data_IF_754628358346
#
_entry.id   IF_754628358346
#
_cell.length_a   1.000
_cell.length_b   1.000
_cell.length_c   1.000
_cell.angle_alpha   90.00
_cell.angle_beta   90.00
_cell.angle_gamma   90.00
#
_symmetry.space_group_name_H-M   'P 1'
#
loop_
_entity.id
_entity.type
_entity.pdbx_description
1 polymer ?
#
# COMPACT_ATOMS: atom_id res chain seq x y z
N UNK A 1 -2.54 17.11 15.17
CA UNK A 1 -2.60 15.94 14.16
C UNK A 1 -3.82 15.64 14.06
N UNK A 2 -4.56 15.95 13.21
CA UNK A 2 -6.23 15.31 12.46
C UNK A 2 -6.37 13.74 12.55
N UNK A 3 -6.74 13.22 12.93
CA UNK A 3 -6.74 11.67 12.69
C UNK A 3 -7.63 11.19 11.87
N UNK A 4 -7.81 10.61 10.79
CA UNK A 4 -9.01 10.26 10.31
C UNK A 4 -8.96 8.80 10.79
N UNK A 5 -10.29 8.50 11.01
CA UNK A 5 -10.83 7.73 11.34
C UNK A 5 -11.57 6.72 10.21
N UNK A 6 -12.15 5.81 9.75
CA UNK A 6 -13.42 5.33 8.87
C UNK A 6 -12.76 3.74 9.30
N UNK A 7 -13.79 2.90 8.73
CA UNK A 7 -14.38 1.63 8.45
C UNK A 7 -14.52 1.05 7.21
N UNK A 8 -13.55 0.69 6.59
CA UNK A 8 -13.40 -0.47 4.90
C UNK A 8 -14.38 -1.72 5.54
N UNK A 9 -15.44 -1.66 4.51
CA UNK A 9 -16.19 -2.92 4.10
C UNK A 9 -15.74 -4.27 2.92
N UNK A 10 -14.98 -4.29 2.89
CA UNK A 10 -14.99 -5.62 1.60
C UNK A 10 -15.84 -6.89 1.92
N UNK A 11 -16.92 -7.04 0.93
CA UNK A 11 -17.94 -7.82 1.22
C UNK A 11 -17.59 -8.73 -0.35
N UNK A 12 -17.48 -9.84 -0.37
CA UNK A 12 -17.08 -10.88 -1.34
C UNK A 12 -18.70 -11.77 -1.61
N UNK A 13 -19.38 -11.61 -0.92
CA UNK A 13 -20.53 -12.31 -0.10
C UNK A 13 -21.80 -11.83 -0.40
N UNK A 14 -23.01 -12.03 -1.24
CA UNK A 14 -24.54 -11.89 -0.89
C UNK A 14 -24.80 -10.96 -2.05
N UNK A 15 -25.55 -10.13 -1.75
CA UNK A 15 -26.60 -9.34 -3.12
C UNK A 15 -25.87 -7.78 -2.71
N UNK A 16 -25.04 -7.59 -1.69
CA UNK A 16 -23.92 -6.39 -1.61
C UNK A 16 -22.86 -6.40 -1.43
N UNK A 17 -22.22 -7.10 -2.80
CA UNK A 17 -20.56 -7.26 -2.71
C UNK A 17 -19.99 -6.06 -3.46
N UNK A 18 -19.36 -5.67 -2.62
CA UNK A 18 -18.12 -4.73 -2.80
C UNK A 18 -16.92 -5.10 -3.76
N UNK A 19 -16.60 -5.94 -3.98
CA UNK A 19 -15.11 -6.17 -4.21
C UNK A 19 -15.58 -7.24 -5.58
N UNK A 20 -14.71 -7.42 -7.28
CA UNK A 20 -14.97 -8.76 -8.08
C UNK A 20 -13.63 -8.66 -8.52
N UNK A 21 -13.91 -10.48 -8.73
CA UNK A 21 -12.67 -10.82 -9.46
C UNK A 21 -12.87 -10.56 -10.86
N UNK A 22 -11.23 -10.06 -10.83
CA UNK A 22 -11.27 -8.97 -12.84
C UNK A 22 -10.75 -9.80 -13.30
N UNK A 23 -9.29 -10.90 -12.47
CA UNK A 23 -7.97 -11.33 -13.13
C UNK A 23 -7.40 -12.55 -12.29
N UNK A 24 -6.81 -13.64 -12.95
CA UNK A 24 -5.99 -14.48 -11.99
C UNK A 24 -7.12 -15.77 -11.66
N UNK A 25 -6.26 -16.78 -11.23
CA UNK A 25 -6.99 -18.15 -10.66
C UNK A 25 -7.78 -17.32 -9.09
N UNK A 26 -8.37 -18.40 -8.58
CA UNK A 26 -9.32 -17.81 -7.38
C UNK A 26 -8.81 -18.68 -6.70
N UNK A 27 -8.35 -17.61 -5.12
CA UNK A 27 -7.98 -17.99 -4.02
C UNK A 27 -5.97 -18.17 -3.97
N UNK A 28 -6.22 -17.73 -4.91
CA UNK A 28 -3.95 -18.03 -5.30
C UNK A 28 -3.56 -17.09 -5.65
N UNK A 29 -2.17 -17.19 -5.90
CA UNK A 29 -1.42 -16.20 -6.40
C UNK A 29 -1.97 -15.38 -7.56
N UNK A 30 -2.08 -14.12 -7.79
CA UNK A 30 -2.62 -13.24 -9.04
C UNK A 30 -3.94 -13.23 -9.24
N UNK A 31 -4.91 -14.11 -7.85
CA UNK A 31 -6.47 -13.43 -7.69
C UNK A 31 -6.19 -11.73 -7.69
N UNK A 32 -6.59 -10.98 -8.77
CA UNK A 32 -6.85 -9.90 -8.49
C UNK A 32 -8.38 -9.52 -8.80
N UNK A 33 -8.97 -8.66 -7.47
CA UNK A 33 -10.29 -8.06 -7.50
C UNK A 33 -9.84 -6.86 -7.73
N UNK A 34 -11.52 -6.08 -8.24
CA UNK A 34 -11.83 -4.44 -8.46
C UNK A 34 -12.71 -4.78 -7.16
N UNK A 35 -12.72 -2.74 -6.76
CA UNK A 35 -12.70 -2.53 -5.57
C UNK A 35 -13.55 -1.30 -5.55
N UNK A 36 -14.91 -1.34 -4.72
CA UNK A 36 -15.70 -0.40 -4.79
C UNK A 36 -16.43 -0.17 -3.10
N UNK A 37 -15.53 -0.57 -2.59
CA UNK A 37 -15.96 -0.65 -0.63
C UNK A 37 -16.28 0.76 0.20
N UNK A 38 -17.44 0.64 0.93
CA UNK A 38 -18.29 1.20 1.36
C UNK A 38 -17.17 1.75 2.46
N UNK A 39 -17.25 3.07 2.71
CA UNK A 39 -16.48 3.99 3.88
C UNK A 39 -17.62 3.89 5.14
N UNK A 40 -17.23 4.05 6.10
CA UNK A 40 -18.36 4.32 7.71
C UNK A 40 -17.22 4.87 8.61
N UNK A 41 -17.91 5.48 9.52
CA UNK A 41 -17.26 6.07 10.77
C UNK A 41 -17.16 4.96 11.64
N UNK A 42 -18.16 4.22 12.26
CA UNK A 42 -18.08 3.12 13.01
C UNK A 42 -18.10 1.68 11.95
N UNK A 43 -17.61 0.69 12.92
CA UNK A 43 -17.42 -0.82 12.20
C UNK A 43 -19.13 -1.24 11.78
N UNK A 44 -20.20 -0.83 11.96
CA UNK A 44 -21.19 -1.26 11.39
C UNK A 44 -21.51 -0.99 10.17
N UNK A 45 -22.04 -1.73 8.77
CA UNK A 45 -22.14 -1.55 7.69
C UNK A 45 -23.20 -0.10 7.26
N UNK A 46 -24.14 -0.17 8.41
CA UNK A 46 -24.99 0.85 8.65
C UNK A 46 -24.49 2.34 8.75
N UNK A 47 -23.33 2.21 10.10
CA UNK A 47 -22.88 3.67 10.86
C UNK A 47 -22.61 4.61 9.39
N UNK A 48 -22.98 5.96 10.10
CA UNK A 48 -22.93 6.33 8.49
C UNK A 48 -21.65 6.99 7.34
N UNK A 49 -22.36 7.00 6.22
CA UNK A 49 -21.18 6.90 4.96
C UNK A 49 -20.05 8.01 5.17
N UNK A 50 -18.76 7.93 4.72
CA UNK A 50 -18.15 8.86 4.88
C UNK A 50 -17.03 8.66 3.35
N UNK A 51 -17.59 7.71 2.73
CA UNK A 51 -16.38 7.28 1.34
C UNK A 51 -16.80 6.48 0.93
N UNK A 52 -15.90 6.13 -0.04
CA UNK A 52 -15.77 4.69 -0.93
C UNK A 52 -14.33 4.44 -1.07
N UNK A 53 -13.66 3.28 -1.45
CA UNK A 53 -12.52 3.02 -2.44
C UNK A 53 -12.87 2.64 -3.67
N UNK A 54 -11.85 2.94 -3.90
CA UNK A 54 -11.68 2.59 -5.84
C UNK A 54 -10.18 2.03 -6.44
N UNK A 55 -10.17 1.46 -7.01
CA UNK A 55 -9.02 0.32 -7.39
C UNK A 55 -9.20 -1.31 -7.50
N UNK A 56 -8.15 -1.86 -6.54
CA UNK A 56 -7.56 -3.06 -7.41
C UNK A 56 -6.72 -3.46 -5.95
N UNK A 57 -7.20 -4.44 -5.52
CA UNK A 57 -5.68 -5.17 -4.88
C UNK A 57 -5.43 -6.66 -5.51
N UNK A 58 -4.43 -7.26 -5.43
CA UNK A 58 -4.17 -8.57 -6.16
C UNK A 58 -3.24 -9.38 -4.93
N UNK A 59 -3.44 -11.13 -4.55
CA UNK A 59 -2.86 -11.69 -3.96
C UNK A 59 -1.28 -11.74 -4.25
N UNK A 60 -0.46 -11.75 -3.34
CA UNK A 60 0.86 -11.77 -3.41
C UNK A 60 0.83 -13.40 -2.37
N UNK A 61 1.15 -14.78 -2.95
CA UNK A 61 1.01 -15.68 -1.88
C UNK A 61 0.11 -15.34 -0.19
N UNK A 62 1.11 -15.01 1.13
CA UNK A 62 0.07 -14.57 2.22
C UNK A 62 -0.30 -13.34 2.43
N UNK A 63 0.03 -12.59 1.27
CA UNK A 63 0.05 -10.84 1.71
C UNK A 63 -1.17 -10.62 0.17
N UNK A 64 -1.30 -8.94 0.12
CA UNK A 64 -1.96 -8.57 -0.94
C UNK A 64 -1.13 -7.36 -1.59
N UNK A 65 -1.06 -7.06 -2.80
CA UNK A 65 -0.57 -5.53 -3.10
C UNK A 65 -1.94 -4.85 -3.28
N UNK A 66 -1.99 -3.69 -2.62
CA UNK A 66 -3.11 -3.11 -3.08
C UNK A 66 -2.77 -1.36 -3.42
N UNK A 67 -3.99 -0.93 -4.49
CA UNK A 67 -4.06 -0.05 -5.33
C UNK A 67 -5.07 0.77 -5.27
N UNK A 68 -5.62 1.43 -4.02
CA UNK A 68 -6.55 2.36 -3.98
C UNK A 68 -6.38 3.64 -3.67
N UNK A 69 -7.54 4.05 -4.22
CA UNK A 69 -8.10 5.56 -4.14
C UNK A 69 -9.37 5.76 -3.18
N UNK A 70 -9.22 6.28 -2.07
CA UNK A 70 -9.82 6.34 -0.68
C UNK A 70 -9.95 7.59 -1.19
N UNK A 71 -12.19 7.99 -1.00
CA UNK A 71 -12.46 8.81 -1.69
C UNK A 71 -13.22 9.58 -0.99
N UNK A 72 -13.10 10.85 -0.12
CA UNK A 72 -13.76 10.97 1.04
C UNK A 72 -14.86 12.23 0.42
N UNK A 73 -16.47 11.33 0.92
CA UNK A 73 -17.81 11.97 0.78
C UNK A 73 -18.28 12.77 1.71
N UNK A 74 -17.93 12.92 2.83
CA UNK A 74 -18.47 13.75 4.26
C UNK A 74 -17.53 14.30 4.88
N UNK A 75 -18.23 15.68 5.86
CA UNK A 75 -16.91 16.18 6.45
C UNK A 75 -16.13 17.09 5.76
N UNK A 76 -14.75 17.63 6.68
CA UNK A 76 -13.85 18.34 6.32
C UNK A 76 -13.52 18.08 4.89
N UNK A 77 -13.40 16.36 4.69
CA UNK A 77 -12.65 15.92 3.62
C UNK A 77 -13.46 15.74 1.80
N UNK A 78 -14.76 16.14 2.52
CA UNK A 78 -15.49 15.90 0.53
C UNK A 78 -15.04 16.31 -0.09
N UNK A 79 -14.74 15.76 -1.41
CA UNK A 79 -14.23 15.61 -2.47
C UNK A 79 -12.69 15.40 -2.74
N UNK A 80 -12.26 15.28 -1.54
CA UNK A 80 -10.49 14.91 -1.41
C UNK A 80 -10.35 13.10 -1.34
N UNK A 81 -9.10 13.39 -1.93
CA UNK A 81 -9.18 11.62 -1.99
C UNK A 81 -7.63 11.33 -1.34
N UNK A 82 -7.02 10.07 -0.98
CA UNK A 82 -5.73 9.60 -0.67
C UNK A 82 -5.33 8.51 -1.70
N UNK A 83 -4.46 8.35 -2.15
CA UNK A 83 -3.77 7.11 -2.65
C UNK A 83 -3.05 5.98 -1.63
N UNK A 84 -3.21 5.01 -1.53
CA UNK A 84 -2.86 4.24 -1.22
C UNK A 84 -1.94 2.97 -2.36
N UNK A 85 -0.70 2.76 -2.40
CA UNK A 85 0.25 1.84 -3.19
C UNK A 85 0.86 1.57 -1.97
N UNK A 86 0.64 -0.46 -2.14
CA UNK A 86 1.77 -0.73 -0.74
C UNK A 86 1.02 -2.40 -0.76
N UNK A 87 2.11 -2.93 0.47
CA UNK A 87 1.65 -4.17 0.68
C UNK A 87 0.93 -4.35 1.96
N UNK A 88 -0.40 -5.22 1.60
CA UNK A 88 -0.89 -5.58 2.96
C UNK A 88 -0.73 -6.99 3.78
N UNK A 89 -0.03 -7.17 4.13
CA UNK A 89 0.45 -9.13 4.95
C UNK A 89 -1.28 -9.10 5.98
N UNK A 90 -2.23 -9.78 5.09
CA UNK A 90 -3.40 -10.06 5.58
C UNK A 90 -3.50 -10.41 7.30
N UNK A 91 -2.63 -11.36 7.70
CA UNK A 91 -2.13 -11.95 8.79
C UNK A 91 -1.95 -11.39 9.81
N UNK A 92 -1.19 -10.21 9.59
CA UNK A 92 -1.02 -9.24 10.88
C UNK A 92 -2.07 -8.23 10.78
N UNK A 93 -1.99 -8.47 12.32
CA UNK A 93 -3.41 -7.68 12.73
C UNK A 93 -2.95 -6.23 13.20
N UNK A 94 -1.96 -5.19 12.59
CA UNK A 94 -1.52 -4.06 12.53
C UNK A 94 -0.85 -3.60 11.02
N UNK A 95 -1.06 -3.15 10.16
CA UNK A 95 -1.08 -3.20 8.48
C UNK A 95 -0.19 -1.72 8.76
N UNK A 96 0.67 -1.29 8.16
CA UNK A 96 1.36 -0.37 7.65
C UNK A 96 1.33 -0.39 5.97
N UNK A 97 0.57 0.96 5.68
CA UNK A 97 0.65 0.94 4.17
C UNK A 97 0.95 2.61 3.90
N UNK A 98 1.58 3.22 2.82
CA UNK A 98 2.15 4.27 2.64
C UNK A 98 0.96 5.19 1.84
N UNK A 99 1.11 6.10 2.08
CA UNK A 99 -0.26 7.26 0.91
C UNK A 99 1.19 8.09 0.10
N UNK A 100 0.90 7.27 -1.15
CA UNK A 100 1.96 7.74 -2.00
C UNK A 100 1.41 9.42 -2.88
N UNK A 101 0.05 9.65 -2.52
CA UNK A 101 -0.06 10.80 -2.92
C UNK A 101 -1.92 11.13 -2.18
N UNK A 102 -2.77 12.60 -2.72
CA UNK A 102 -3.81 12.59 -2.55
C UNK A 102 -4.08 13.94 -3.27
N UNK A 103 -5.77 14.15 -3.06
CA UNK A 103 -6.17 15.46 -3.77
C UNK A 103 -7.12 16.19 -2.90
N UNK A 104 -7.53 17.45 -3.32
CA UNK A 104 -8.55 18.39 -2.59
C UNK A 104 -7.88 18.76 -1.42
N UNK A 105 -8.03 18.78 -0.14
CA UNK A 105 -7.45 19.37 1.22
C UNK A 105 -6.23 18.57 1.13
N UNK A 106 -5.95 17.49 0.73
CA UNK A 106 -5.61 16.10 1.00
C UNK A 106 -4.15 16.20 -0.03
N UNK A 107 -3.82 16.91 -0.65
CA UNK A 107 -2.94 17.66 -1.88
C UNK A 107 -1.32 17.66 -1.03
N UNK A 108 -0.56 17.17 -1.81
CA UNK A 108 1.05 16.91 -1.38
C UNK A 108 0.87 16.06 -0.36
N UNK A 109 -0.13 15.34 0.27
CA UNK A 109 0.03 14.34 1.65
C UNK A 109 1.26 13.12 1.49
N UNK A 110 2.28 13.13 1.96
CA UNK A 110 3.35 11.61 2.20
C UNK A 110 3.31 11.16 3.97
N UNK A 111 2.53 10.20 3.98
CA UNK A 111 2.52 9.61 5.19
C UNK A 111 2.37 8.06 4.62
N UNK A 112 1.34 7.35 6.08
CA UNK A 112 1.46 5.97 6.00
C UNK A 112 -0.13 6.18 7.46
N UNK A 113 -0.97 5.01 6.65
CA UNK A 113 -2.26 4.44 7.42
C UNK A 113 -1.82 3.32 8.22
N UNK A 114 -2.46 3.01 9.08
CA UNK A 114 -2.22 1.90 10.13
C UNK A 114 -3.92 1.48 9.82
N UNK A 115 -3.95 0.59 9.04
CA UNK A 115 -5.12 -0.57 9.12
C UNK A 115 -5.07 -2.16 10.28
N UNK A 116 -6.49 -1.68 10.69
CA UNK A 116 -6.48 -3.30 12.33
C UNK A 116 -7.71 -3.83 11.29
N UNK A 117 -7.80 -5.06 11.18
CA UNK A 117 -8.66 -5.97 11.32
C UNK A 117 -9.85 -5.90 12.09
N UNK A 118 -11.25 -5.64 12.36
CA UNK A 118 -11.89 -5.83 13.14
C UNK A 118 -12.87 -7.35 13.16
N UNK A 119 -13.09 -7.35 12.05
CA UNK A 119 -13.90 -8.56 11.92
C UNK A 119 -13.31 -9.70 10.31
N UNK A 120 -12.98 -10.88 9.91
CA UNK A 120 -12.73 -11.35 8.95
C UNK A 120 -13.35 -12.78 9.17
N UNK A 121 -13.84 -13.18 8.17
CA UNK A 121 -14.21 -14.28 7.75
C UNK A 121 -13.68 -15.09 6.57
N UNK A 122 -13.52 -16.48 7.21
CA UNK A 122 -12.30 -17.18 6.30
C UNK A 122 -13.09 -18.09 5.45
N UNK A 123 -14.53 -18.48 5.28
CA UNK A 123 -15.45 -18.94 4.66
C UNK A 123 -15.33 -17.99 3.57
N UNK A 124 -15.80 -16.93 3.61
CA UNK A 124 -16.12 -15.82 2.25
C UNK A 124 -15.32 -15.17 1.84
N UNK A 125 -14.18 -14.57 3.22
CA UNK A 125 -13.13 -13.50 2.52
C UNK A 125 -13.69 -12.33 2.89
N UNK A 126 -14.86 -12.04 3.58
CA UNK A 126 -15.10 -10.52 4.38
C UNK A 126 -14.75 -10.23 5.27
N UNK A 127 -14.36 -8.51 5.32
CA UNK A 127 -13.64 -8.01 6.39
C UNK A 127 -14.30 -6.78 6.65
N UNK A 128 -13.88 -6.42 7.87
CA UNK A 128 -14.19 -4.85 8.24
C UNK A 128 -13.18 -4.50 9.12
N UNK A 129 -12.32 -3.29 7.86
CA UNK A 129 -11.07 -2.81 8.52
C UNK A 129 -11.02 -1.63 8.84
N UNK A 130 -10.55 -1.59 10.29
CA UNK A 130 -10.65 -0.17 10.52
C UNK A 130 -8.93 0.72 10.36
N UNK A 131 -9.49 2.00 9.62
CA UNK A 131 -8.06 2.50 9.01
C UNK A 131 -8.26 3.47 10.32
N UNK A 132 -6.96 4.09 10.88
CA UNK A 132 -6.64 4.82 11.08
C UNK A 132 -5.32 5.58 10.43
N UNK A 133 -5.46 7.20 10.74
CA UNK A 133 -4.32 7.69 10.30
C UNK A 133 -3.90 8.98 11.18
N UNK A 134 -2.52 9.44 10.56
CA UNK A 134 -1.64 10.25 11.07
C UNK A 134 -1.64 11.11 9.86
N UNK A 135 -2.36 12.69 10.22
CA UNK A 135 -1.70 13.98 9.44
C UNK A 135 -1.25 14.66 10.25
N UNK A 136 -0.30 15.50 9.49
CA UNK A 136 0.72 16.87 9.96
C UNK A 136 -0.14 17.71 8.88
N UNK A 137 -1.11 18.61 8.35
CA UNK A 137 -1.23 19.54 7.66
C UNK A 137 -0.41 20.85 8.18
N UNK A 138 0.44 21.13 7.02
CA UNK A 138 1.45 22.50 7.61
C UNK A 138 0.80 23.34 5.93
N UNK A 139 -0.55 24.19 6.39
CA UNK A 139 -0.76 24.61 5.41
C UNK A 139 -1.98 25.56 6.11
N UNK A 140 -1.62 26.63 7.27
CA UNK A 140 -2.93 27.60 7.35
C UNK A 140 -2.29 28.44 8.45
N UNK A 141 -1.42 29.50 8.14
CA UNK A 141 -0.86 30.72 8.84
C UNK A 141 -1.93 31.68 9.51
N UNK A 142 -2.69 31.93 10.75
CA UNK A 142 -3.06 33.34 11.37
C UNK A 142 -4.36 33.20 10.97
N UNK A 143 -5.06 33.07 12.39
CA UNK A 143 -5.55 34.38 12.87
C UNK A 143 -6.32 33.89 14.05
N UNK A 144 -5.95 34.65 15.69
CA UNK A 144 -7.14 35.12 16.52
C UNK A 144 -6.83 34.71 17.70
N UNK A 145 -6.37 34.77 18.95
CA UNK A 145 -5.99 34.79 20.19
C UNK A 145 -7.62 34.99 21.02
N UNK A 146 -7.48 33.74 22.26
CA UNK A 146 -7.74 33.85 23.92
C UNK A 146 -9.50 34.30 23.82
N UNK A 147 -9.67 33.20 24.83
CA UNK A 147 -10.39 33.41 26.58
C UNK A 147 -10.51 32.16 27.42
N UNK A 148 -9.99 32.06 28.06
CA UNK A 148 -10.15 32.04 29.58
C UNK A 148 -11.45 32.01 29.75
N UNK A 149 -12.15 30.65 30.12
CA UNK A 149 -13.08 29.85 30.79
C UNK A 149 -13.23 28.24 31.44
N UNK A 150 -12.28 28.00 30.97
CA UNK A 150 -12.83 25.99 31.25
C UNK A 150 -11.94 25.63 32.15
N UNK A 151 -11.41 26.22 33.21
CA UNK A 151 -10.89 25.70 34.88
C UNK A 151 -11.31 25.62 35.83
N UNK A 152 -12.62 26.21 35.83
CA UNK A 152 -13.87 26.42 37.11
C UNK A 152 -14.59 25.61 37.30
N UNK A 153 -15.20 25.04 36.05
CA UNK A 153 -16.04 23.73 36.06
C UNK A 153 -15.91 22.14 36.04
N UNK A 154 -14.33 21.88 36.44
CA UNK A 154 -13.91 20.57 36.32
C UNK A 154 -14.33 19.85 37.81
N UNK A 155 -14.02 20.49 38.80
CA UNK A 155 -13.88 19.87 40.16
C UNK A 155 -15.79 19.72 40.79
N UNK A 156 -16.10 19.69 40.22
CA UNK A 156 -17.60 19.41 40.64
C UNK A 156 -18.47 18.13 39.88
N UNK A 157 -17.69 17.75 39.04
CA UNK A 157 -18.71 16.78 38.24
C UNK A 157 -18.42 15.20 38.18
N UNK A 158 -17.32 14.70 39.79
CA UNK A 158 -17.54 13.74 40.38
C UNK A 158 -17.95 12.76 41.47
N UNK A 159 -18.86 12.83 41.68
CA UNK A 159 -19.65 12.56 43.05
C UNK A 159 -20.54 11.38 42.58
N UNK A 160 -21.15 11.71 41.95
CA UNK A 160 -22.73 11.09 41.31
C UNK A 160 -22.79 9.63 40.31
N UNK A 161 -22.44 8.51 40.55
CA UNK A 161 -22.98 7.38 39.72
C UNK A 161 -23.45 7.25 38.71
N UNK A 162 -23.82 6.68 37.97
CA UNK A 162 -22.81 5.54 37.65
C UNK A 162 -22.97 4.95 36.02
N UNK A 163 -22.49 3.62 35.96
CA UNK A 163 -22.09 2.59 34.61
C UNK A 163 -21.67 3.50 33.65
N UNK A 164 -20.47 3.09 32.81
CA UNK A 164 -19.74 3.64 31.80
C UNK A 164 -19.96 2.60 30.57
N UNK A 165 -21.47 2.99 30.17
CA UNK A 165 -21.58 2.70 28.81
C UNK A 165 -20.43 3.45 28.03
N UNK A 166 -19.32 3.01 27.80
CA UNK A 166 -18.05 3.87 26.82
C UNK A 166 -18.73 3.48 25.45
N UNK A 167 -19.73 4.39 25.21
CA UNK A 167 -20.32 4.73 23.48
C UNK A 167 -19.05 5.18 23.14
N UNK A 168 -18.21 4.65 22.77
CA UNK A 168 -17.20 5.29 21.61
C UNK A 168 -17.73 5.84 20.35
N UNK A 169 -18.22 6.84 20.67
CA UNK A 169 -18.34 7.52 19.74
C UNK A 169 -17.38 8.63 18.52
N UNK A 170 -17.67 7.64 17.88
CA UNK A 170 -15.44 7.89 16.96
C UNK A 170 -16.10 9.53 16.19
N UNK A 171 -15.31 10.24 16.79
CA UNK A 171 -15.48 11.41 16.15
C UNK A 171 -14.87 11.67 15.01
N UNK A 172 -15.04 11.64 13.75
CA UNK A 172 -14.84 11.92 12.37
C UNK A 172 -13.61 12.51 12.57
N UNK A 173 -13.12 13.80 12.66
CA UNK A 173 -11.84 14.09 13.30
C UNK A 173 -11.16 14.84 14.47
N UNK A 174 -10.21 14.57 15.03
CA UNK A 174 -9.67 15.48 16.18
C UNK A 174 -8.49 16.16 16.06
N UNK A 175 -7.94 17.54 16.77
CA UNK A 175 -6.93 18.13 16.76
C UNK A 175 -5.48 17.55 17.85
N UNK A 176 -4.35 17.94 17.58
CA UNK A 176 -3.05 17.61 18.74
C UNK A 176 -2.35 18.55 18.54
N UNK A 177 -1.57 19.25 18.95
CA UNK A 177 -0.44 20.05 18.82
C UNK A 177 0.54 19.15 18.17
N UNK A 178 1.40 19.71 17.54
CA UNK A 178 2.55 19.37 16.75
C UNK A 178 3.90 18.92 17.65
N UNK A 179 4.03 19.79 18.44
CA UNK A 179 5.04 20.18 19.97
C UNK A 179 5.80 18.78 20.18
N UNK A 180 5.45 17.47 20.15
CA UNK A 180 5.68 16.34 21.32
C UNK A 180 6.51 15.56 19.72
N UNK A 181 6.47 15.60 18.46
CA UNK A 181 7.09 14.77 17.74
C UNK A 181 8.98 15.24 17.97
N UNK A 182 9.74 15.13 18.28
CA UNK A 182 11.31 14.72 18.69
C UNK A 182 11.35 14.85 16.97
N UNK A 183 12.46 15.56 16.83
CA UNK A 183 13.44 16.46 15.86
C UNK A 183 13.91 15.06 14.81
N UNK A 184 12.86 13.97 14.19
CA UNK A 184 13.25 12.99 13.23
C UNK A 184 14.36 13.08 12.35
N UNK A 185 15.46 12.82 11.98
CA UNK A 185 16.61 13.31 11.39
C UNK A 185 16.25 12.63 10.25
N UNK A 186 16.66 12.99 8.91
CA UNK A 186 16.62 12.53 7.54
C UNK A 186 17.65 11.47 7.37
N UNK A 187 17.53 10.27 6.93
CA UNK A 187 18.69 9.20 6.59
C UNK A 187 18.63 8.59 5.26
N UNK A 188 20.02 8.80 4.51
CA UNK A 188 19.78 7.83 3.00
C UNK A 188 20.32 6.46 3.53
N UNK A 189 19.56 5.25 2.77
CA UNK A 189 20.05 3.95 2.69
C UNK A 189 20.18 3.66 1.34
N UNK A 190 21.87 3.23 1.31
CA UNK A 190 21.93 2.36 0.13
C UNK A 190 21.52 1.34 0.54
N UNK A 191 20.83 0.75 -0.51
CA UNK A 191 20.44 -1.21 -0.71
C UNK A 191 21.07 -1.88 -1.77
N UNK A 192 21.14 -2.98 -1.74
CA UNK A 192 21.77 -4.11 -2.70
C UNK A 192 21.49 -5.00 -3.03
N UNK A 193 20.84 -5.63 -4.03
CA UNK A 193 20.20 -7.10 -3.99
C UNK A 193 20.11 -7.51 -5.65
N UNK A 194 19.78 -8.54 -5.39
CA UNK A 194 19.52 -9.64 -7.25
C UNK A 194 17.99 -10.07 -6.72
N UNK A 195 17.48 -9.63 -7.86
CA UNK A 195 15.85 -9.81 -8.08
C UNK A 195 15.54 -11.02 -8.58
N UNK A 196 15.35 -12.65 -8.55
CA UNK A 196 14.74 -13.20 -9.45
C UNK A 196 13.01 -13.45 -10.13
N UNK A 197 13.21 -13.45 -11.32
CA UNK A 197 11.42 -13.27 -12.25
C UNK A 197 12.05 -14.87 -12.74
N UNK A 198 10.78 -15.61 -12.24
CA UNK A 198 11.24 -17.35 -12.45
C UNK A 198 9.68 -18.17 -13.32
N UNK A 199 9.36 -17.39 -14.34
CA UNK A 199 8.01 -17.84 -15.01
C UNK A 199 7.85 -19.35 -15.30
N UNK A 200 9.62 -20.10 -15.30
CA UNK A 200 9.35 -21.40 -15.95
C UNK A 200 9.68 -22.48 -14.82
N UNK A 201 9.14 -23.31 -15.31
CA UNK A 201 9.27 -24.81 -14.26
C UNK A 201 8.29 -25.11 -13.29
N UNK A 202 8.38 -25.87 -12.35
CA UNK A 202 7.46 -26.55 -11.14
C UNK A 202 7.91 -25.22 -9.86
N UNK A 203 9.19 -24.77 -9.90
CA UNK A 203 8.93 -23.40 -8.74
C UNK A 203 8.76 -22.02 -9.46
N UNK A 204 8.26 -21.62 -10.44
CA UNK A 204 7.71 -20.60 -10.24
C UNK A 204 7.17 -19.43 -9.79
N UNK A 205 7.79 -18.35 -9.60
CA UNK A 205 7.65 -16.89 -8.70
C UNK A 205 6.66 -15.98 -9.11
N UNK A 206 6.32 -16.04 -11.05
CA UNK A 206 5.73 -15.24 -11.44
C UNK A 206 4.93 -16.06 -12.15
N UNK A 207 3.64 -15.47 -12.49
CA UNK A 207 2.53 -15.96 -13.22
C UNK A 207 1.30 -14.78 -13.79
N UNK A 208 1.43 -15.34 -15.22
CA UNK A 208 -0.05 -14.44 -15.85
C UNK A 208 -0.84 -14.26 -15.52
N UNK A 209 -1.92 -13.27 -15.00
CA UNK A 209 -2.95 -12.87 -14.40
C UNK A 209 -3.98 -12.24 -15.63
N UNK A 210 -3.77 -11.72 -16.67
CA UNK A 210 -4.06 -10.97 -17.33
C UNK A 210 -3.51 -10.76 -19.23
N UNK A 211 -4.60 -10.77 -19.99
CA UNK A 211 -3.76 -9.73 -21.09
C UNK A 211 -4.75 -11.01 -22.77
N UNK A 212 -4.71 -10.97 -23.79
CA UNK A 212 -4.92 -11.80 -24.75
C UNK A 212 -4.91 -13.26 -24.92
N UNK A 213 -6.02 -13.76 -24.67
CA UNK A 213 -5.71 -15.41 -25.33
C UNK A 213 -4.58 -15.80 -26.43
N UNK A 214 -4.02 -16.98 -25.88
CA UNK A 214 -2.71 -17.20 -26.85
C UNK A 214 -1.66 -16.10 -27.37
N UNK A 215 -1.81 -15.28 -26.38
CA UNK A 215 -0.38 -14.24 -26.81
C UNK A 215 1.42 -14.84 -25.82
N UNK A 216 1.89 -14.33 -26.93
CA UNK A 216 3.49 -14.32 -26.37
C UNK A 216 4.09 -13.07 -24.95
N UNK A 217 4.49 -13.74 -24.36
CA UNK A 217 5.12 -13.22 -23.21
C UNK A 217 5.65 -11.13 -23.32
N UNK A 218 6.05 -10.94 -24.33
CA UNK A 218 5.78 -9.38 -24.86
C UNK A 218 4.45 -8.74 -25.10
N UNK A 219 3.49 -9.32 -25.30
CA UNK A 219 2.29 -8.42 -26.21
C UNK A 219 1.78 -7.83 -24.92
N UNK A 220 1.54 -6.62 -25.74
CA UNK A 220 0.99 -5.60 -24.85
C UNK A 220 -0.17 -6.07 -24.37
N UNK A 221 -0.68 -5.26 -22.71
CA UNK A 221 -1.26 -6.08 -21.47
C UNK A 221 -1.45 -6.94 -21.34
N UNK A 222 -0.48 -7.80 -21.25
CA UNK A 222 -0.14 -8.83 -20.58
C UNK A 222 0.88 -8.61 -19.09
N UNK A 223 -0.04 -9.20 -18.45
CA UNK A 223 0.06 -8.59 -16.55
C UNK A 223 0.43 -9.83 -16.15
N UNK A 224 1.76 -9.90 -15.36
CA UNK A 224 2.47 -11.15 -14.65
C UNK A 224 2.24 -10.44 -12.99
N UNK A 225 1.53 -11.01 -11.83
CA UNK A 225 1.88 -11.32 -10.79
C UNK A 225 3.23 -12.02 -10.32
N UNK A 226 3.91 -11.70 -9.29
CA UNK A 226 5.01 -11.94 -8.51
C UNK A 226 4.92 -12.07 -7.28
N UNK A 227 5.77 -12.97 -6.93
CA UNK A 227 6.06 -12.92 -5.56
C UNK A 227 7.70 -13.56 -5.53
N UNK A 228 8.56 -12.98 -6.10
CA UNK A 228 9.71 -13.25 -6.52
C UNK A 228 10.86 -13.25 -5.06
N UNK A 229 12.40 -13.90 -5.29
CA UNK A 229 12.92 -14.37 -4.19
C UNK A 229 14.15 -12.68 -4.76
N UNK A 230 14.34 -12.19 -3.62
CA UNK A 230 15.57 -11.54 -3.60
C UNK A 230 16.48 -12.09 -2.59
N UNK A 231 17.74 -11.91 -3.31
CA UNK A 231 19.24 -12.74 -2.80
C UNK A 231 20.19 -11.19 -2.99
N UNK A 232 21.35 -11.52 -1.42
CA UNK A 232 21.92 -10.97 -1.42
C UNK A 232 23.59 -10.94 -2.64
N UNK A 233 23.30 -11.68 -3.58
CA UNK A 233 24.30 -12.41 -4.25
C UNK A 233 23.51 -12.80 -5.86
N UNK A 234 24.19 -12.93 -6.83
CA UNK A 234 23.53 -13.43 -8.15
C UNK A 234 23.15 -14.55 -8.29
N UNK A 235 23.51 -15.63 -7.47
CA UNK A 235 22.98 -17.06 -7.13
C UNK A 235 22.06 -16.89 -6.13
N UNK A 236 20.84 -17.75 -7.23
CA UNK A 236 19.55 -17.72 -6.56
C UNK A 236 19.53 -18.64 -5.09
N UNK A 237 20.25 -19.18 -4.90
CA UNK A 237 21.05 -20.07 -3.30
C UNK A 237 21.73 -19.22 -2.74
N UNK A 238 22.29 -18.02 -2.77
CA UNK A 238 22.36 -16.59 -2.09
C UNK A 238 21.48 -16.83 -1.05
N UNK A 239 22.16 -16.13 0.41
CA UNK A 239 21.22 -15.83 1.43
C UNK A 239 19.85 -14.58 1.06
N UNK A 240 18.91 -15.09 0.84
CA UNK A 240 17.43 -14.42 0.80
C UNK A 240 17.74 -12.98 1.42
N UNK A 241 17.38 -11.74 1.23
CA UNK A 241 16.82 -10.82 1.78
C UNK A 241 15.63 -10.12 2.14
N UNK A 242 14.86 -10.76 1.27
CA UNK A 242 13.45 -10.57 1.19
C UNK A 242 12.77 -10.76 -0.02
N UNK A 243 11.68 -9.91 -0.02
CA UNK A 243 10.70 -10.66 -1.34
C UNK A 243 10.22 -9.75 -2.45
N UNK A 244 10.33 -9.36 -3.25
CA UNK A 244 9.45 -8.58 -4.29
C UNK A 244 8.02 -9.29 -4.92
N UNK A 245 7.35 -7.96 -4.19
CA UNK A 245 5.91 -8.47 -4.40
C UNK A 245 4.81 -8.07 -4.93
N UNK A 246 3.78 -8.06 -6.17
CA UNK A 246 3.32 -7.04 -6.97
C UNK A 246 3.08 -7.43 -7.95
N UNK A 247 2.60 -6.70 -9.15
CA UNK A 247 2.81 -6.84 -10.49
C UNK A 247 3.52 -5.29 -11.54
N UNK A 248 3.64 -6.57 -12.61
CA UNK A 248 4.16 -5.91 -13.94
C UNK A 248 3.38 -5.77 -14.98
N UNK A 249 3.21 -5.14 -15.74
CA UNK A 249 2.33 -5.45 -17.49
C UNK A 249 3.26 -5.05 -18.90
N UNK A 250 3.21 -5.29 -19.72
CA UNK A 250 3.79 -4.85 -21.00
C UNK A 250 2.86 -3.67 -21.09
N UNK A 251 3.31 -2.44 -21.24
CA UNK A 251 2.99 -1.12 -21.43
C UNK A 251 3.32 -0.45 -21.99
N UNK A 252 3.84 -0.95 -23.03
CA UNK A 252 4.30 -0.48 -24.31
C UNK A 252 3.45 -0.73 -25.81
N UNK A 253 3.03 -0.45 -26.85
CA UNK A 253 2.59 -0.84 -27.98
C UNK A 253 3.81 -1.58 -28.98
N UNK A 254 4.89 -0.70 -29.00
CA UNK A 254 5.68 -1.00 -29.68
C UNK A 254 6.87 -1.84 -28.64
N UNK A 255 8.02 -2.94 -30.09
CA UNK A 255 8.31 -4.03 -28.59
C UNK A 255 9.87 -3.32 -29.75
N UNK A 256 10.07 -2.66 -30.53
CA UNK A 256 11.58 -2.85 -31.64
C UNK A 256 12.08 -1.30 -30.23
N UNK A 257 11.36 0.07 -30.19
CA UNK A 257 11.97 0.93 -29.95
C UNK A 257 11.73 1.21 -28.33
N UNK A 258 10.80 0.48 -28.35
CA UNK A 258 10.20 1.22 -26.81
C UNK A 258 10.04 -0.14 -25.82
N UNK A 259 10.35 -1.29 -25.50
CA UNK A 259 9.57 -2.33 -24.98
C UNK A 259 9.59 -2.10 -23.22
N UNK A 260 8.74 -1.89 -22.90
CA UNK A 260 8.73 -1.71 -21.43
C UNK A 260 7.28 -2.11 -20.35
N UNK A 261 7.67 -2.14 -19.36
CA UNK A 261 7.14 -2.53 -18.20
C UNK A 261 6.12 -1.26 -17.31
N UNK A 262 5.33 -1.46 -16.97
CA UNK A 262 4.95 -0.76 -15.84
C UNK A 262 4.78 -1.79 -14.51
N UNK A 263 6.14 -1.31 -13.67
CA UNK A 263 6.14 -2.13 -11.96
C UNK A 263 5.06 -1.45 -11.30
N UNK A 264 4.40 -2.04 -10.60
CA UNK A 264 3.47 -1.92 -9.12
C UNK A 264 4.09 -2.98 -8.41
N UNK A 265 5.20 -2.69 -7.37
CA UNK A 265 5.96 -3.71 -7.08
C UNK A 265 6.34 -2.99 -5.39
N UNK A 266 6.30 -3.80 -4.63
CA UNK A 266 6.90 -4.04 -3.23
C UNK A 266 8.00 -4.89 -2.90
N UNK A 267 9.33 -4.07 -2.58
CA UNK A 267 10.38 -4.90 -1.86
C UNK A 267 9.87 -5.17 -0.41
N UNK A 268 10.06 -6.33 0.19
CA UNK A 268 9.46 -6.64 1.31
C UNK A 268 10.59 -7.51 1.86
N UNK A 269 11.23 -6.69 2.71
CA UNK A 269 12.71 -7.09 3.75
C UNK A 269 12.38 -7.98 4.80
N UNK A 270 13.29 -8.97 4.74
CA UNK A 270 12.97 -10.22 5.83
C UNK A 270 14.79 -10.40 6.73
N UNK A 271 15.19 -9.61 6.50
CA UNK A 271 16.75 -9.56 6.88
C UNK A 271 17.29 -8.39 7.55
N UNK A 272 18.26 -8.44 8.28
CA UNK A 272 18.72 -7.84 8.99
C UNK A 272 18.38 -6.57 10.04
N UNK A 273 18.55 -4.82 10.03
CA UNK A 273 17.87 -4.08 10.35
C UNK A 273 16.34 -3.55 9.73
N UNK A 274 16.12 -4.02 8.86
CA UNK A 274 15.30 -3.92 7.62
C UNK A 274 13.92 -4.74 7.84
N UNK A 275 14.37 -5.95 8.51
CA UNK A 275 13.18 -7.17 8.73
C UNK A 275 12.11 -6.37 9.13
N UNK A 276 11.33 -6.84 7.93
CA UNK A 276 9.24 -6.64 8.12
C UNK A 276 9.33 -4.79 7.16
N UNK A 277 10.23 -4.27 6.81
CA UNK A 277 9.91 -2.73 5.99
C UNK A 277 10.17 -3.15 4.94
N UNK A 278 9.35 -2.17 4.18
CA UNK A 278 8.98 -2.53 2.48
C UNK A 278 9.63 -1.09 1.89
N UNK A 279 9.38 -1.08 0.65
CA UNK A 279 9.43 0.05 0.14
C UNK A 279 8.24 -0.77 -1.12
N UNK A 280 7.89 0.53 -1.89
CA UNK A 280 6.89 0.62 -2.87
C UNK A 280 7.25 1.15 -3.90
N UNK A 281 6.94 0.67 -5.22
CA UNK A 281 7.59 1.22 -6.69
C UNK A 281 6.14 1.64 -7.45
N UNK A 282 6.57 2.26 -8.07
CA UNK A 282 4.51 2.60 -9.16
C UNK A 282 5.67 3.40 -10.20
N UNK A 283 5.91 2.28 -10.94
CA UNK A 283 6.92 2.89 -12.38
C UNK A 283 7.25 2.36 -14.00
N UNK A 284 7.73 3.23 -15.27
CA UNK A 284 7.75 2.63 -15.58
C UNK A 284 9.98 1.70 -16.06
N UNK A 285 9.42 0.77 -16.52
CA UNK A 285 10.64 -0.15 -16.52
C UNK A 285 11.01 -0.33 -17.58
N UNK A 286 11.90 0.39 -19.09
CA UNK A 286 12.04 0.31 -20.20
C UNK A 286 13.58 -0.68 -20.51
N UNK A 287 12.90 -2.25 -19.92
CA UNK A 287 13.57 -3.24 -19.81
C UNK A 287 14.64 -3.38 -21.24
N UNK A 288 14.50 -2.52 -22.45
CA UNK A 288 15.78 -2.74 -23.34
C UNK A 288 17.38 -1.67 -23.02
N UNK A 289 16.79 -0.90 -22.05
CA UNK A 289 17.99 -0.03 -21.49
C UNK A 289 18.72 -0.40 -20.68
N UNK A 290 20.07 -0.29 -20.23
CA UNK A 290 20.75 -1.22 -19.67
C UNK A 290 20.39 -1.00 -17.96
N UNK A 291 20.53 0.24 -18.03
CA UNK A 291 20.49 0.48 -16.38
C UNK A 291 18.75 1.91 -16.23
N UNK A 292 17.88 1.16 -15.40
CA UNK A 292 16.52 1.94 -15.51
C UNK A 292 16.21 2.12 -14.40
N UNK A 293 15.98 3.54 -14.31
CA UNK A 293 15.34 3.77 -13.24
C UNK A 293 14.29 4.00 -12.37
N UNK A 294 13.82 3.67 -12.01
CA UNK A 294 12.31 3.60 -11.02
C UNK A 294 11.86 4.39 -9.87
N UNK A 295 11.16 5.05 -9.29
CA UNK A 295 10.94 5.78 -8.24
C UNK A 295 10.10 4.84 -6.85
N UNK A 296 10.77 5.38 -6.13
CA UNK A 296 10.16 4.93 -4.64
C UNK A 296 9.12 6.05 -4.05
N UNK A 297 7.66 5.42 -4.56
CA UNK A 297 6.78 5.96 -4.53
C UNK A 297 6.36 6.52 -2.51
N UNK A 298 6.72 5.32 -1.81
CA UNK A 298 6.41 5.30 -0.41
C UNK A 298 7.14 4.00 0.50
N UNK A 299 6.89 3.79 1.61
CA UNK A 299 7.52 2.78 1.99
C UNK A 299 6.49 2.83 4.00
N UNK A 300 7.09 1.65 4.39
CA UNK A 300 6.40 1.19 6.04
C UNK A 300 7.84 0.83 6.55
N UNK A 301 7.20 1.24 8.19
CA UNK A 301 7.83 0.87 9.39
C UNK A 301 9.47 1.51 9.37
N UNK A 302 10.44 0.94 9.23
CA UNK A 302 12.05 1.31 9.07
C UNK A 302 11.50 2.49 7.88
N UNK A 303 11.20 2.39 6.59
CA UNK A 303 10.80 3.25 5.33
C UNK A 303 9.68 3.99 5.51
N UNK A 304 9.00 4.47 6.80
CA UNK A 304 7.94 5.48 6.35
C UNK A 304 8.58 6.58 6.58
N UNK A 305 7.77 7.41 5.30
CA UNK A 305 7.79 8.68 4.65
C UNK A 305 9.15 8.61 3.22
N UNK A 306 9.61 6.82 2.74
CA UNK A 306 10.33 6.99 2.18
C UNK A 306 9.76 7.37 0.72
N UNK A 307 11.41 8.36 0.10
CA UNK A 307 11.13 8.54 -1.41
C UNK A 307 12.49 8.45 -2.03
N UNK A 308 12.65 8.65 -3.14
CA UNK A 308 14.09 7.83 -4.08
C UNK A 308 13.94 7.08 -5.79
N UNK A 309 15.27 6.42 -5.51
CA UNK A 309 15.03 5.85 -6.78
C UNK A 309 16.01 4.23 -6.22
N UNK A 310 15.50 3.58 -7.74
CA UNK A 310 16.12 2.26 -7.66
C UNK A 310 16.34 2.34 -9.11
N UNK A 311 17.37 2.00 -9.33
CA UNK A 311 18.65 1.36 -10.57
C UNK A 311 18.50 -0.04 -10.54
N UNK A 312 18.16 -0.41 -11.77
CA UNK A 312 17.64 -1.57 -11.87
C UNK A 312 18.44 -2.12 -13.68
N UNK A 313 19.36 -3.23 -13.16
CA UNK A 313 20.39 -3.94 -14.40
C UNK A 313 20.12 -5.08 -14.67
N UNK A 314 20.08 -5.80 -15.70
CA UNK A 314 19.99 -7.11 -15.90
C UNK A 314 20.86 -7.97 -16.51
N UNK A 315 21.11 -8.80 -15.52
CA UNK A 315 22.79 -9.49 -15.14
C UNK A 315 22.46 -10.87 -16.03
N UNK A 316 21.36 -11.31 -16.55
CA UNK A 316 20.99 -12.84 -16.98
C UNK A 316 19.46 -12.24 -17.67
N UNK A 317 18.78 -13.28 -18.78
CA UNK A 317 17.63 -12.80 -19.14
C UNK A 317 17.92 -14.29 -19.84
N UNK A 318 16.94 -15.37 -20.05
CA UNK A 318 16.44 -15.68 -20.84
C UNK A 318 15.09 -15.93 -21.91
N UNK A 319 15.06 -15.18 -23.15
CA UNK A 319 14.07 -15.15 -24.13
C UNK A 319 13.24 -16.40 -24.58
N UNK A 320 13.36 -17.44 -24.09
CA UNK A 320 12.56 -18.38 -24.24
C UNK A 320 11.51 -18.95 -23.05
N UNK A 321 12.00 -18.90 -22.10
CA UNK A 321 11.28 -19.03 -20.37
C UNK A 321 10.57 -17.49 -20.08
N UNK A 322 11.20 -16.40 -20.40
CA UNK A 322 11.00 -15.07 -19.57
C UNK A 322 12.06 -14.99 -18.52
N UNK A 323 12.45 -16.05 -17.85
CA UNK A 323 13.37 -15.71 -16.53
C UNK A 323 14.32 -15.27 -16.74
N UNK A 324 14.68 -14.18 -15.33
CA UNK A 324 15.32 -12.72 -15.44
C UNK A 324 15.97 -12.97 -14.20
N UNK A 325 17.16 -12.63 -14.07
CA UNK A 325 18.18 -12.27 -13.12
C UNK A 325 18.23 -10.82 -13.24
N UNK A 326 17.94 -9.69 -11.73
CA UNK A 326 18.04 -8.41 -11.93
C UNK A 326 18.82 -7.86 -11.07
N UNK A 327 19.79 -6.97 -10.95
CA UNK A 327 20.72 -6.35 -10.22
C UNK A 327 19.81 -4.97 -9.77
N UNK A 328 19.63 -4.61 -8.41
CA UNK A 328 19.10 -3.59 -8.12
C UNK A 328 20.06 -2.95 -6.97
N UNK A 329 19.97 -1.38 -7.00
CA UNK A 329 20.54 -0.85 -6.70
C UNK A 329 19.82 0.60 -6.23
N UNK A 330 19.57 0.23 -4.81
CA UNK A 330 18.29 1.51 -4.17
C UNK A 330 18.43 2.42 -3.41
N UNK A 331 18.52 3.80 -3.37
CA UNK A 331 18.36 4.48 -2.93
C UNK A 331 17.32 5.67 -2.13
N UNK A 332 17.65 5.39 -0.59
CA UNK A 332 15.94 5.94 -0.21
C UNK A 332 16.41 6.37 0.92
N UNK A 333 15.60 7.80 0.41
CA UNK A 333 15.73 8.68 2.14
C UNK A 333 13.98 8.34 3.09
N UNK A 334 14.60 8.03 4.23
CA UNK A 334 13.69 8.21 5.18
C UNK A 334 14.15 8.71 6.47
N UNK A 335 13.61 8.01 8.00
CA UNK A 335 13.88 8.69 9.01
C UNK A 335 14.41 8.50 10.39
#
# INVERSE_FOLDING_TARGET
MSHLHFCFHDIHSGRNQTSIRIAGPPKRLGTTLMCGEKLTEGHDLNSKDVGLTQGFYSLCTITTLMVLNVVFTDGKYNGSSIILVGRNPVFIYIREMPIVGGSGILRFVRRYVQAHTKRFSQNTGDAVVRVQRFFNNTCETYQKMASTLTYILLTFYLVFFPTFYITINGVFSEQFPASLATKRMEKMSHLHFYFHDILSGKNRTAIRIAGPPNSTMVTFGNTMMIDDLLTEGRDRNSKQVGRAQGLYSVASMSLQSDFSLLMVINFAFTEGKYNGSSISILGRNPVSNDVREMPIVGGSRLFRFARGYALAHTVWFDPNTGDAIVEYNVFVLHF
#
